data_IF_932003377978
#
_entry.id   IF_932003377978
#
_cell.length_a   1.000
_cell.length_b   1.000
_cell.length_c   1.000
_cell.angle_alpha   90.00
_cell.angle_beta   90.00
_cell.angle_gamma   90.00
#
_symmetry.space_group_name_H-M   'P 1'
#
loop_
_entity.id
_entity.type
_entity.pdbx_description
1 polymer ?
#
# COMPACT_ATOMS: atom_id res chain seq x y z
N UNK A 1 -13.24 -23.22 -17.83
CA UNK A 1 -12.19 -24.77 -17.67
C UNK A 1 -13.35 -25.23 -16.83
N UNK A 2 -13.03 -26.62 -17.11
CA UNK A 2 -13.60 -27.48 -16.48
C UNK A 2 -12.94 -27.70 -15.09
N UNK A 3 -13.43 -27.80 -13.49
CA UNK A 3 -12.69 -27.96 -12.21
C UNK A 3 -11.59 -28.66 -12.52
N UNK A 4 -11.98 -30.57 -12.84
CA UNK A 4 -10.81 -31.54 -12.97
C UNK A 4 -10.10 -30.62 -13.80
N UNK A 5 -9.80 -29.97 -14.82
CA UNK A 5 -8.56 -29.60 -15.64
C UNK A 5 -8.53 -28.53 -14.85
N UNK A 6 -8.34 -27.66 -14.11
CA UNK A 6 -7.84 -26.58 -13.14
C UNK A 6 -7.11 -27.04 -11.86
N UNK A 7 -7.78 -28.12 -11.34
CA UNK A 7 -7.10 -29.13 -10.42
C UNK A 7 -5.86 -29.90 -10.66
N UNK A 8 -5.52 -30.13 -12.11
CA UNK A 8 -4.66 -30.96 -12.39
C UNK A 8 -3.43 -30.17 -13.03
N UNK A 9 -3.74 -28.64 -13.47
CA UNK A 9 -2.74 -28.16 -13.72
C UNK A 9 -2.21 -27.44 -12.32
N UNK A 10 -2.92 -27.02 -11.28
CA UNK A 10 -3.04 -26.73 -9.62
C UNK A 10 -1.85 -27.87 -9.34
N UNK A 11 -2.44 -29.24 -9.66
CA UNK A 11 -1.13 -29.99 -8.71
C UNK A 11 0.16 -30.28 -9.59
N UNK A 12 0.07 -30.15 -11.29
CA UNK A 12 1.17 -30.54 -11.80
C UNK A 12 2.29 -29.42 -11.62
N UNK A 13 1.48 -27.29 -11.13
CA UNK A 13 2.28 -26.70 -11.06
C UNK A 13 3.37 -26.78 -9.21
N UNK A 14 2.33 -26.99 -8.74
CA UNK A 14 3.19 -27.79 -6.88
C UNK A 14 3.89 -28.81 -7.13
N UNK A 15 3.69 -29.55 -7.75
CA UNK A 15 4.41 -31.14 -7.87
C UNK A 15 5.78 -30.80 -8.57
N UNK A 16 5.98 -29.53 -9.55
CA UNK A 16 7.33 -29.94 -10.48
C UNK A 16 8.33 -28.27 -9.52
N UNK A 17 7.11 -27.60 -8.68
CA UNK A 17 8.15 -26.62 -7.88
C UNK A 17 8.34 -26.58 -6.23
N UNK A 18 10.12 -26.41 -6.21
CA UNK A 18 10.16 -26.36 -4.41
C UNK A 18 10.11 -25.23 -4.09
N UNK A 19 9.39 -25.10 -2.83
CA UNK A 19 9.21 -24.14 -2.45
C UNK A 19 10.25 -23.56 -1.45
N UNK A 20 11.28 -23.88 -1.63
CA UNK A 20 12.49 -23.91 -0.85
C UNK A 20 13.50 -22.57 -1.89
N UNK A 21 13.18 -23.25 -3.00
CA UNK A 21 14.10 -23.15 -4.51
C UNK A 21 13.61 -21.32 -5.26
N UNK A 22 11.90 -21.61 -4.65
CA UNK A 22 10.77 -20.67 -5.12
C UNK A 22 11.52 -19.18 -4.73
N UNK A 23 11.22 -18.24 -5.59
CA UNK A 23 11.12 -16.79 -5.10
C UNK A 23 10.32 -15.78 -5.97
N UNK A 24 9.30 -15.49 -5.24
CA UNK A 24 8.17 -14.45 -5.55
C UNK A 24 8.06 -13.28 -4.99
N UNK A 25 8.85 -11.68 -5.69
CA UNK A 25 8.52 -10.47 -5.16
C UNK A 25 8.04 -9.32 -5.39
N UNK A 26 6.86 -8.68 -5.02
CA UNK A 26 6.70 -7.28 -5.53
C UNK A 26 7.47 -6.72 -4.77
N UNK A 27 8.10 -5.44 -5.75
CA UNK A 27 9.26 -4.11 -4.94
C UNK A 27 8.78 -3.09 -5.54
N UNK A 28 9.00 -2.13 -4.70
CA UNK A 28 8.81 -0.69 -5.60
C UNK A 28 10.21 -0.29 -5.66
N UNK A 29 10.21 0.91 -6.89
CA UNK A 29 11.60 1.75 -6.61
C UNK A 29 11.05 2.96 -5.97
N UNK A 30 11.47 3.73 -4.97
CA UNK A 30 11.70 5.02 -4.66
C UNK A 30 12.32 6.07 -5.97
N UNK A 31 12.19 6.04 -7.09
CA UNK A 31 12.96 6.74 -7.95
C UNK A 31 12.38 6.40 -9.37
N UNK A 32 11.99 7.70 -10.15
CA UNK A 32 11.29 8.14 -11.03
C UNK A 32 11.37 7.07 -12.18
N UNK A 33 12.20 6.50 -12.39
CA UNK A 33 12.05 5.49 -13.95
C UNK A 33 11.68 4.19 -13.83
N UNK A 34 11.35 3.37 -12.76
CA UNK A 34 10.87 2.44 -12.59
C UNK A 34 10.03 1.79 -11.26
N UNK A 35 8.56 2.08 -11.78
CA UNK A 35 7.47 1.67 -10.53
C UNK A 35 7.51 0.53 -9.83
N UNK A 36 6.40 0.04 -9.64
CA UNK A 36 5.74 -1.64 -9.17
C UNK A 36 6.66 -2.22 -9.97
N UNK A 37 7.32 -3.71 -9.47
CA UNK A 37 7.68 -4.64 -10.23
C UNK A 37 7.98 -6.19 -9.33
N UNK A 38 8.00 -6.92 -10.51
CA UNK A 38 8.06 -8.65 -9.69
C UNK A 38 9.58 -8.88 -9.93
N UNK A 39 10.09 -9.03 -8.71
CA UNK A 39 11.56 -9.87 -8.77
C UNK A 39 11.04 -11.50 -8.57
N UNK A 40 11.09 -12.30 -9.63
CA UNK A 40 10.84 -13.44 -9.15
C UNK A 40 11.29 -14.91 -10.15
N UNK A 41 11.74 -15.98 -9.94
CA UNK A 41 12.89 -16.72 -10.55
C UNK A 41 11.10 -18.23 -11.00
N UNK A 42 11.12 -18.74 -11.92
CA UNK A 42 10.68 -20.13 -12.68
C UNK A 42 10.16 -20.46 -11.67
N UNK A 43 10.40 -20.91 -10.54
CA UNK A 43 9.59 -21.69 -9.46
C UNK A 43 8.33 -21.17 -9.07
N UNK A 44 9.16 -19.36 -8.52
CA UNK A 44 8.23 -18.54 -7.76
C UNK A 44 6.80 -18.17 -8.75
N UNK A 45 7.38 -17.85 -10.19
CA UNK A 45 6.04 -17.72 -11.03
C UNK A 45 5.13 -18.35 -11.09
N UNK A 46 5.06 -19.91 -11.15
CA UNK A 46 4.78 -20.97 -10.96
C UNK A 46 3.67 -21.66 -9.70
N UNK A 47 4.38 -21.01 -8.06
CA UNK A 47 3.95 -21.36 -7.69
C UNK A 47 2.82 -20.16 -7.48
N UNK A 48 3.40 -18.94 -7.55
CA UNK A 48 2.15 -18.21 -7.52
C UNK A 48 1.34 -18.08 -8.01
N UNK A 49 0.98 -18.61 -9.61
CA UNK A 49 0.01 -18.70 -10.35
C UNK A 49 -0.75 -20.01 -9.94
N UNK A 50 -0.10 -21.07 -9.57
CA UNK A 50 -1.12 -22.01 -8.50
C UNK A 50 -1.88 -21.45 -7.61
N UNK A 51 -1.38 -20.76 -6.64
CA UNK A 51 -2.16 -19.75 -5.19
C UNK A 51 -3.42 -19.21 -6.40
N UNK A 52 -3.18 -18.44 -6.87
CA UNK A 52 -3.89 -17.73 -8.04
C UNK A 52 -5.24 -18.22 -8.62
N UNK A 53 -5.00 -20.14 -8.97
CA UNK A 53 -5.69 -20.55 -9.56
C UNK A 53 -6.51 -21.84 -8.78
N UNK A 54 -5.99 -21.90 -7.41
CA UNK A 54 -6.42 -22.01 -6.28
C UNK A 54 -7.75 -21.24 -5.81
N UNK A 55 -7.21 -20.34 -5.65
CA UNK A 55 -8.39 -19.54 -5.88
C UNK A 55 -9.77 -19.32 -6.43
N UNK A 56 -9.25 -18.94 -7.74
CA UNK A 56 -10.03 -19.01 -8.39
C UNK A 56 -11.07 -20.18 -8.91
N UNK A 57 -10.57 -21.65 -8.63
CA UNK A 57 -11.16 -22.72 -8.09
C UNK A 57 -12.38 -22.83 -7.17
N UNK A 58 -12.11 -21.79 -6.14
CA UNK A 58 -12.88 -21.83 -5.25
C UNK A 58 -13.74 -20.21 -5.26
N UNK A 59 -13.52 -19.79 -6.26
CA UNK A 59 -14.63 -18.90 -6.48
C UNK A 59 -16.07 -17.83 -6.32
N UNK A 60 -16.57 -19.37 -6.78
CA UNK A 60 -17.99 -19.68 -6.73
C UNK A 60 -18.06 -19.28 -5.43
N UNK A 61 -17.78 -20.44 -4.43
CA UNK A 61 -17.70 -20.59 -2.99
C UNK A 61 -17.71 -19.40 -2.12
N UNK A 62 -16.51 -18.71 -2.50
CA UNK A 62 -15.92 -17.75 -1.79
C UNK A 62 -17.15 -16.31 -1.65
N UNK A 63 -17.48 -16.03 -3.39
CA UNK A 63 -18.13 -15.77 -3.80
C UNK A 63 -19.69 -15.35 -2.97
N UNK A 64 -20.20 -16.54 -2.42
CA UNK A 64 -21.55 -16.78 -1.62
C UNK A 64 -21.15 -16.19 -0.04
N UNK A 65 -20.19 -15.96 0.23
CA UNK A 65 -19.90 -15.14 1.60
C UNK A 65 -20.15 -13.95 1.81
N UNK A 66 -19.68 -13.65 2.76
CA UNK A 66 -19.97 -12.06 2.78
C UNK A 66 -18.69 -11.64 2.93
N UNK A 67 -17.12 -12.12 3.17
CA UNK A 67 -16.00 -11.23 3.25
C UNK A 67 -15.37 -11.26 2.08
N UNK A 68 -15.94 -12.63 0.98
CA UNK A 68 -15.64 -12.75 -0.72
C UNK A 68 -14.06 -12.50 -0.52
N UNK A 69 -13.28 -12.67 0.13
CA UNK A 69 -11.87 -12.22 0.23
C UNK A 69 -11.10 -13.97 0.65
N UNK A 70 -9.99 -13.90 -0.22
CA UNK A 70 -8.91 -15.63 -0.32
C UNK A 70 -7.51 -14.38 0.44
N UNK A 71 -7.20 -15.26 1.37
CA UNK A 71 -5.84 -14.95 1.91
C UNK A 71 -4.87 -15.24 1.31
N UNK A 72 -3.53 -15.18 0.77
CA UNK A 72 -2.47 -15.93 0.74
C UNK A 72 -1.99 -16.41 2.29
N UNK A 73 -0.88 -17.37 2.31
CA UNK A 73 -0.17 -17.65 3.51
C UNK A 73 0.96 -16.85 3.33
N UNK A 74 0.63 -15.65 4.53
CA UNK A 74 1.88 -14.85 4.24
C UNK A 74 3.16 -15.45 5.17
N UNK A 75 2.93 -16.48 5.81
CA UNK A 75 4.19 -17.28 6.22
C UNK A 75 5.25 -18.41 5.12
N UNK A 76 4.76 -18.29 3.90
CA UNK A 76 5.70 -18.36 3.55
C UNK A 76 6.52 -17.81 2.69
N UNK A 77 8.20 -18.31 2.79
CA UNK A 77 9.25 -17.94 2.79
C UNK A 77 9.69 -17.39 1.09
N UNK A 78 9.07 -18.46 0.63
CA UNK A 78 9.25 -18.28 -0.86
C UNK A 78 8.45 -16.85 -1.35
N UNK A 79 7.99 -16.26 -0.75
CA UNK A 79 7.02 -15.18 -0.86
C UNK A 79 6.87 -13.87 -0.65
N UNK A 80 7.20 -12.65 -0.95
CA UNK A 80 7.87 -11.63 -0.27
C UNK A 80 6.92 -10.10 -0.87
N UNK A 81 7.65 -9.50 -0.44
CA UNK A 81 6.77 -8.03 -0.78
C UNK A 81 6.40 -7.19 0.27
N UNK A 82 6.76 -5.62 0.62
CA UNK A 82 6.09 -4.60 1.31
C UNK A 82 4.63 -4.65 1.34
N UNK A 83 3.91 -5.01 2.11
CA UNK A 83 2.70 -5.04 2.18
C UNK A 83 1.38 -5.37 1.46
N UNK A 84 1.99 -5.63 0.53
CA UNK A 84 1.11 -5.73 -1.06
C UNK A 84 -0.01 -6.58 -1.33
N UNK A 85 0.31 -8.01 -0.79
CA UNK A 85 -0.43 -9.00 -1.72
C UNK A 85 -0.72 -10.13 -0.25
N UNK A 86 -1.93 -9.73 0.53
CA UNK A 86 -2.70 -10.25 1.66
C UNK A 86 -3.78 -11.13 1.24
N UNK A 87 -4.16 -10.78 0.37
CA UNK A 87 -5.36 -11.50 0.21
C UNK A 87 -5.50 -11.16 -1.96
N UNK A 88 -6.56 -11.95 -2.11
CA UNK A 88 -7.44 -11.51 -3.19
C UNK A 88 -8.83 -11.50 -3.20
N UNK A 89 -9.57 -10.08 -3.51
CA UNK A 89 -10.64 -9.85 -3.01
C UNK A 89 -11.61 -10.66 -4.39
N UNK A 90 -12.99 -11.33 -4.79
CA UNK A 90 -13.76 -11.75 -5.29
C UNK A 90 -14.89 -11.09 -6.14
N UNK A 91 -14.97 -10.20 -6.90
CA UNK A 91 -16.17 -9.64 -6.97
C UNK A 91 -16.49 -10.35 -8.76
N UNK A 92 -18.01 -10.12 -8.72
CA UNK A 92 -19.05 -10.38 -9.60
C UNK A 92 -19.24 -9.59 -11.12
N UNK A 93 -18.48 -8.79 -10.99
CA UNK A 93 -18.86 -7.77 -12.17
C UNK A 93 -17.91 -6.82 -12.55
N UNK A 94 -17.38 -6.41 -13.60
CA UNK A 94 -15.96 -6.05 -13.61
C UNK A 94 -16.57 -4.06 -12.94
N UNK A 95 -15.61 -3.59 -12.16
CA UNK A 95 -16.43 -2.09 -11.71
C UNK A 95 -15.57 -1.27 -12.77
N UNK A 96 -17.12 -0.34 -12.34
CA UNK A 96 -16.61 1.10 -13.16
C UNK A 96 -15.54 1.47 -13.12
N UNK A 97 -14.72 2.06 -14.29
CA UNK A 97 -13.56 3.00 -13.92
C UNK A 97 -13.87 3.35 -12.98
N UNK A 98 -13.52 3.29 -11.70
CA UNK A 98 -13.53 4.58 -10.61
C UNK A 98 -12.88 5.69 -11.32
N UNK A 99 -13.63 7.06 -11.36
CA UNK A 99 -12.72 8.18 -11.49
C UNK A 99 -12.14 7.82 -10.28
N UNK A 100 -10.79 8.12 -9.79
CA UNK A 100 -9.73 8.03 -8.44
C UNK A 100 -10.98 9.01 -7.82
N UNK A 101 -11.21 8.55 -6.30
CA UNK A 101 -11.55 9.34 -5.21
C UNK A 101 -10.41 9.90 -5.66
N UNK A 102 -10.60 11.47 -5.91
CA UNK A 102 -9.73 12.92 -5.31
C UNK A 102 -9.87 12.20 -3.94
N UNK A 103 -8.95 12.03 -3.19
CA UNK A 103 -8.98 12.12 -1.44
C UNK A 103 -9.57 13.39 -1.15
N UNK A 104 -10.42 13.47 -0.55
CA UNK A 104 -11.60 14.58 -0.28
C UNK A 104 -10.69 14.97 0.82
N UNK A 105 -9.86 16.32 0.66
CA UNK A 105 -9.34 16.80 1.44
C UNK A 105 -10.07 17.11 2.48
N UNK A 106 -10.07 16.29 3.64
CA UNK A 106 -10.72 16.45 5.01
C UNK A 106 -10.86 17.71 5.24
N UNK A 107 -11.50 18.59 6.03
CA UNK A 107 -11.81 19.83 6.56
C UNK A 107 -10.47 19.96 7.55
N UNK A 108 -10.29 18.87 8.20
CA UNK A 108 -9.27 18.50 9.32
C UNK A 108 -7.67 19.09 8.65
N UNK A 109 -7.37 18.90 7.40
CA UNK A 109 -6.10 19.07 6.57
C UNK A 109 -6.05 20.46 6.08
N UNK A 110 -7.11 21.25 5.90
CA UNK A 110 -7.06 22.54 5.42
C UNK A 110 -7.18 23.48 6.58
N UNK A 111 -7.76 22.82 7.74
CA UNK A 111 -7.72 23.83 9.12
C UNK A 111 -6.19 23.58 10.00
N UNK A 112 -5.86 22.47 9.89
CA UNK A 112 -4.49 22.13 10.01
C UNK A 112 -2.97 23.48 9.64
N UNK A 113 -3.36 23.36 7.95
CA UNK A 113 -2.53 24.12 7.13
C UNK A 113 -2.72 25.90 7.55
N UNK A 114 -3.85 26.26 7.75
CA UNK A 114 -4.52 27.82 8.49
C UNK A 114 -3.74 28.11 9.80
N UNK A 115 -3.99 26.85 10.81
CA UNK A 115 -3.71 26.60 12.15
C UNK A 115 -2.16 27.27 12.36
N UNK A 116 -1.42 26.75 11.71
CA UNK A 116 0.05 26.69 11.43
C UNK A 116 0.39 28.08 11.22
N UNK A 117 0.34 28.72 9.80
CA UNK A 117 0.19 29.88 9.64
C UNK A 117 -0.17 31.08 10.40
N UNK A 118 -1.31 30.22 11.09
CA UNK A 118 -1.39 31.93 12.26
C UNK A 118 -0.67 32.04 13.45
N UNK A 119 0.11 30.57 13.71
CA UNK A 119 1.02 30.39 15.06
C UNK A 119 2.51 31.23 14.56
N UNK A 120 2.54 31.03 13.47
CA UNK A 120 3.76 31.46 12.77
C UNK A 120 3.72 33.06 12.82
N UNK A 121 2.68 33.76 12.63
CA UNK A 121 2.62 35.00 12.44
C UNK A 121 1.83 35.42 14.06
N UNK A 122 1.81 34.70 14.87
CA UNK A 122 2.23 35.53 16.27
C UNK A 122 3.64 35.29 16.80
N UNK A 123 4.42 34.11 16.10
CA UNK A 123 5.65 33.92 16.88
C UNK A 123 6.44 35.35 16.36
N UNK A 124 5.95 35.71 15.29
CA UNK A 124 6.83 36.45 14.47
C UNK A 124 6.46 38.38 15.14
N UNK A 125 5.62 38.02 15.55
CA UNK A 125 5.28 39.43 16.30
C UNK A 125 5.80 39.64 17.59
N UNK A 126 5.60 38.72 18.61
CA UNK A 126 6.16 38.16 19.57
C UNK A 126 7.53 38.89 19.50
N UNK A 127 8.68 38.19 18.78
CA UNK A 127 10.20 38.06 18.26
C UNK A 127 10.06 39.38 17.99
N UNK A 128 9.40 40.12 17.04
CA UNK A 128 9.75 41.97 16.70
C UNK A 128 9.08 42.44 18.22
N UNK A 129 8.25 42.63 18.82
CA UNK A 129 7.96 42.92 20.30
C UNK A 129 9.08 42.88 21.59
N UNK A 130 9.80 41.94 21.30
CA UNK A 130 11.07 41.31 22.08
C UNK A 130 12.15 41.87 22.18
N UNK A 131 12.53 42.08 20.68
CA UNK A 131 13.81 43.28 20.24
C UNK A 131 13.28 44.74 20.54
N UNK A 132 12.39 44.89 19.85
CA UNK A 132 12.00 46.58 20.27
C UNK A 132 11.97 46.90 21.85
N UNK A 133 11.72 46.05 22.84
CA UNK A 133 11.71 46.13 24.04
C UNK A 133 13.19 45.78 24.61
N UNK A 134 14.00 45.11 23.94
CA UNK A 134 15.47 44.73 24.58
C UNK A 134 16.18 45.94 23.74
N UNK A 135 15.85 46.64 22.68
CA UNK A 135 16.76 47.77 22.10
C UNK A 135 16.67 48.83 23.00
N UNK A 136 14.85 49.15 23.50
CA UNK A 136 14.53 50.26 23.58
C UNK A 136 14.86 50.20 25.13
N UNK A 137 15.35 48.88 26.32
CA UNK A 137 16.07 49.05 27.51
C UNK A 137 17.43 49.23 27.77
N UNK A 138 18.03 48.55 26.55
CA UNK A 138 19.16 49.38 26.21
C UNK A 138 19.82 50.64 26.19
N UNK A 139 19.18 50.89 25.42
CA UNK A 139 19.04 52.75 24.66
C UNK A 139 18.60 53.59 25.75
N UNK A 140 17.17 53.14 26.73
CA UNK A 140 17.17 53.97 27.69
C UNK A 140 17.53 53.76 29.41
N UNK A 141 19.29 53.03 28.99
CA UNK A 141 19.44 52.73 30.82
C UNK A 141 20.69 53.47 30.84
N UNK A 142 21.16 54.40 29.08
CA UNK A 142 21.63 54.42 29.50
C UNK A 142 22.26 56.07 29.26
N UNK A 143 21.00 56.63 29.84
CA UNK A 143 20.98 58.02 29.50
C UNK A 143 20.51 58.12 31.59
#
# INVERSE_FOLDING_TARGET
MEKEQLQKIIKVLEANNSKDQAYFEVSYTDGEEHGTYIKANNSGLQLFASELLNVALNSEEVLSTNERITHFDSTENWLKGLAFFDYVKIISEKPEENKENEIEDTWKDKALGRGCFAIAIIAIIIFIVGLISTYNYFFNSQV
#
